data_IF_379735243817
#
_entry.id   IF_379735243817
#
_cell.length_a   1.000
_cell.length_b   1.000
_cell.length_c   1.000
_cell.angle_alpha   90.00
_cell.angle_beta   90.00
_cell.angle_gamma   90.00
#
_symmetry.space_group_name_H-M   'P 1'
#
loop_
_entity.id
_entity.type
_entity.pdbx_description
1 polymer ?
#
# COMPACT_ATOMS: atom_id res chain seq x y z
N UNK A 1 -6.63 5.06 -3.84
CA UNK A 1 -6.10 4.47 -2.80
C UNK A 1 -6.73 3.27 -2.05
N UNK A 2 -5.95 2.40 -1.91
CA UNK A 2 -6.89 0.79 -1.22
C UNK A 2 -7.14 0.10 -2.10
N UNK A 3 -6.92 -0.05 -3.38
CA UNK A 3 -7.86 -0.85 -4.77
C UNK A 3 -6.69 -2.19 -4.51
N UNK A 4 -6.67 -3.37 -4.62
CA UNK A 4 -6.18 -4.32 -4.76
C UNK A 4 -5.78 -4.61 -6.22
N UNK A 5 -4.50 -4.57 -6.27
CA UNK A 5 -3.94 -5.15 -7.68
C UNK A 5 -2.78 -6.24 -7.86
N UNK A 6 -3.38 -6.99 -9.21
CA UNK A 6 -2.11 -8.18 -9.35
C UNK A 6 -1.05 -7.57 -9.95
N UNK A 7 0.30 -7.86 -9.71
CA UNK A 7 1.41 -7.17 -10.17
C UNK A 7 2.67 -7.97 -10.24
N UNK A 8 3.60 -8.18 -11.11
CA UNK A 8 4.56 -8.61 -11.41
C UNK A 8 5.97 -8.05 -10.82
N UNK A 9 6.77 -9.07 -9.74
CA UNK A 9 7.81 -8.03 -9.27
C UNK A 9 8.84 -7.95 -10.18
N UNK A 10 9.14 -6.54 -10.80
CA UNK A 10 10.47 -6.45 -11.62
C UNK A 10 11.80 -6.39 -11.10
N UNK A 11 11.99 -5.93 -9.67
CA UNK A 11 13.12 -5.54 -9.27
C UNK A 11 12.48 -6.10 -7.74
N UNK A 12 14.03 -6.61 -7.02
CA UNK A 12 13.73 -7.41 -5.72
C UNK A 12 15.48 -7.27 -4.77
N UNK A 13 15.19 -7.22 -3.97
CA UNK A 13 16.37 -6.63 -3.13
C UNK A 13 16.82 -8.48 -2.43
N UNK A 14 17.97 -8.58 -3.07
CA UNK A 14 18.54 -10.03 -2.46
C UNK A 14 18.17 -10.75 -1.33
N UNK A 15 17.69 -12.10 -0.76
CA UNK A 15 17.22 -12.43 0.20
C UNK A 15 16.00 -11.92 0.72
N UNK A 16 15.41 -10.99 0.05
CA UNK A 16 14.17 -10.66 0.37
C UNK A 16 12.92 -11.51 0.10
N UNK A 17 11.33 -11.51 0.92
CA UNK A 17 10.59 -12.62 0.83
C UNK A 17 9.89 -12.78 -0.73
N UNK A 18 10.25 -11.88 -1.32
CA UNK A 18 10.09 -11.85 -3.06
C UNK A 18 11.01 -11.92 -3.80
N UNK A 19 10.61 -12.82 -4.98
CA UNK A 19 11.53 -12.66 -5.94
C UNK A 19 10.92 -11.58 -7.23
N UNK A 20 12.48 -11.51 -8.18
CA UNK A 20 12.20 -11.76 -9.61
C UNK A 20 11.22 -11.80 -10.31
N UNK A 21 9.91 -11.89 -10.95
CA UNK A 21 8.83 -12.73 -11.73
C UNK A 21 7.95 -12.66 -10.89
N UNK A 22 7.81 -12.87 -9.37
CA UNK A 22 6.55 -13.69 -8.95
C UNK A 22 5.16 -12.58 -9.23
N UNK A 23 4.23 -12.97 -9.58
CA UNK A 23 3.05 -12.86 -9.51
C UNK A 23 3.01 -12.48 -7.96
N UNK A 24 2.39 -11.24 -7.62
CA UNK A 24 2.03 -10.64 -6.33
C UNK A 24 1.01 -10.03 -6.06
N UNK A 25 -0.19 -9.85 -5.15
CA UNK A 25 -1.29 -9.09 -4.85
C UNK A 25 -0.65 -8.08 -3.99
N UNK A 26 -1.13 -6.61 -4.40
CA UNK A 26 -0.57 -5.65 -3.53
C UNK A 26 -1.82 -5.02 -3.50
N UNK A 27 -1.49 -3.87 -2.56
CA UNK A 27 -2.97 -2.45 -2.43
C UNK A 27 -2.00 -1.63 -2.41
N UNK A 28 -2.60 -0.40 -3.06
CA UNK A 28 -2.27 1.16 -3.51
C UNK A 28 -2.11 1.89 -2.30
N UNK A 29 -1.44 2.42 -1.36
CA UNK A 29 -1.06 2.94 -0.55
C UNK A 29 -0.95 4.94 -0.78
N UNK A 30 -0.15 5.23 -1.67
CA UNK A 30 0.13 6.45 -2.08
C UNK A 30 -0.34 6.61 -3.67
N UNK A 31 -0.40 7.79 -3.76
CA UNK A 31 -1.17 8.15 -5.49
C UNK A 31 -0.63 9.45 -5.71
N UNK A 32 -0.31 9.53 -6.60
CA UNK A 32 0.16 11.12 -7.42
C UNK A 32 -1.20 11.36 -7.83
N UNK A 33 -1.65 10.89 -8.47
CA UNK A 33 -3.24 11.94 -8.85
C UNK A 33 -3.96 12.02 -7.28
N UNK A 34 -4.48 13.35 -7.37
CA UNK A 34 -5.37 14.41 -6.24
C UNK A 34 -6.72 12.76 -6.21
N UNK A 35 -7.30 12.53 -5.03
CA UNK A 35 -8.39 11.91 -4.38
C UNK A 35 -9.08 12.97 -3.93
N UNK A 36 -10.47 13.24 -4.52
CA UNK A 36 -11.46 13.50 -3.22
C UNK A 36 -11.81 12.68 -2.20
N UNK A 37 -12.12 13.78 -1.13
CA UNK A 37 -12.56 12.87 0.05
C UNK A 37 -14.18 13.29 0.49
N UNK A 38 -14.73 12.43 1.29
CA UNK A 38 -15.93 12.96 1.55
C UNK A 38 -16.29 14.18 2.05
N UNK A 39 -15.28 14.50 3.07
CA UNK A 39 -15.31 16.04 3.58
C UNK A 39 -14.94 17.19 2.85
N UNK A 40 -14.52 16.96 1.71
CA UNK A 40 -14.65 17.78 0.47
C UNK A 40 -13.16 18.09 -0.19
N UNK A 41 -12.40 17.73 0.78
CA UNK A 41 -10.65 17.67 0.99
C UNK A 41 -10.03 17.24 0.17
N UNK A 42 -8.89 17.26 -0.33
CA UNK A 42 -8.42 16.22 -1.71
C UNK A 42 -6.62 15.98 -0.51
N UNK A 43 -6.53 14.50 -0.83
CA UNK A 43 -5.45 14.39 -1.12
C UNK A 43 -4.55 13.72 -1.90
N UNK A 44 -3.42 14.29 -1.96
CA UNK A 44 -2.44 13.78 -2.79
C UNK A 44 -0.91 13.65 -2.35
N UNK A 45 -0.02 12.46 -2.52
CA UNK A 45 1.38 12.32 -2.40
C UNK A 45 2.44 12.93 -3.81
N UNK A 46 3.51 12.56 -3.19
CA UNK A 46 4.68 13.00 -4.13
C UNK A 46 4.93 11.42 -4.81
N UNK A 47 4.81 10.72 -4.74
CA UNK A 47 4.83 9.52 -5.40
C UNK A 47 3.84 8.35 -5.39
N UNK A 48 4.12 7.55 -6.54
CA UNK A 48 2.85 6.05 -6.45
C UNK A 48 3.51 5.01 -5.18
N UNK A 49 3.03 4.75 -4.41
CA UNK A 49 3.72 3.51 -3.72
C UNK A 49 2.33 2.53 -3.27
N UNK A 50 2.86 0.84 -2.84
CA UNK A 50 1.53 -0.05 -2.82
C UNK A 50 2.60 -1.29 -2.02
N UNK A 51 1.62 -1.87 -1.04
CA UNK A 51 1.91 -2.87 -0.01
C UNK A 51 1.67 -3.92 -0.57
N UNK A 52 2.80 -5.11 -0.47
CA UNK A 52 2.09 -6.37 -0.97
C UNK A 52 1.72 -7.03 0.17
N UNK A 53 0.50 -7.99 -0.39
CA UNK A 53 -0.10 -8.77 0.59
C UNK A 53 -0.10 -10.20 0.32
N UNK A 54 -0.64 -10.92 1.54
CA UNK A 54 -0.87 -12.44 1.62
C UNK A 54 -2.47 -12.56 0.76
N UNK A 55 -2.30 -13.64 0.86
CA UNK A 55 -3.52 -14.70 0.51
C UNK A 55 -5.03 -13.83 1.44
N UNK A 56 -4.57 -13.70 2.49
CA UNK A 56 -5.48 -13.36 3.37
C UNK A 56 -5.84 -12.07 3.62
N UNK A 57 -5.09 -11.16 2.83
CA UNK A 57 -5.16 -9.37 2.62
C UNK A 57 -4.32 -9.01 3.63
N UNK A 58 -3.71 -9.80 4.51
CA UNK A 58 -3.01 -9.13 5.69
C UNK A 58 -1.01 -8.81 4.31
N UNK A 59 -0.74 -7.66 5.21
CA UNK A 59 0.99 -7.11 4.54
C UNK A 59 2.26 -8.61 4.93
N UNK A 60 2.08 -8.74 3.59
CA UNK A 60 3.58 -9.67 3.81
C UNK A 60 4.94 -9.48 4.61
N UNK A 61 5.32 -7.83 4.89
CA UNK A 61 5.87 -7.32 5.30
C UNK A 61 5.58 -6.99 6.77
N UNK A 62 6.77 -6.55 7.68
CA UNK A 62 6.54 -6.31 9.33
C UNK A 62 6.94 -4.73 9.54
N UNK A 63 7.46 -4.30 8.61
CA UNK A 63 7.19 -2.74 8.44
C UNK A 63 7.05 -2.10 7.04
N UNK A 64 6.62 -0.40 7.08
CA UNK A 64 5.78 0.34 6.43
C UNK A 64 6.85 1.62 6.06
N UNK A 65 6.97 1.65 5.13
CA UNK A 65 7.92 2.82 4.76
C UNK A 65 7.03 4.10 4.54
N UNK A 66 7.17 5.77 5.01
CA UNK A 66 6.52 6.90 4.57
C UNK A 66 4.80 6.67 5.69
N UNK A 67 4.01 7.91 4.90
CA UNK A 67 2.49 8.18 5.31
C UNK A 67 1.73 7.20 4.22
N UNK A 68 0.75 6.75 5.01
CA UNK A 68 -0.51 5.83 4.34
C UNK A 68 -1.79 6.77 3.89
N UNK A 69 -2.76 6.88 2.96
CA UNK A 69 -3.88 7.24 3.38
C UNK A 69 -4.52 6.69 4.69
N UNK A 70 -5.42 7.13 4.99
CA UNK A 70 -6.68 7.17 6.27
C UNK A 70 -7.86 6.56 5.42
N UNK A 71 -7.92 6.35 3.87
CA UNK A 71 -8.96 5.49 3.33
C UNK A 71 -8.60 4.16 3.34
N UNK A 72 -7.41 3.42 3.58
CA UNK A 72 -7.53 1.91 3.81
C UNK A 72 -7.74 1.80 5.53
N UNK A 73 -8.16 2.35 5.89
CA UNK A 73 -9.12 1.72 7.41
C UNK A 73 -10.41 2.10 6.94
N UNK A 74 -11.14 2.22 5.87
CA UNK A 74 -12.44 2.07 5.36
C UNK A 74 -12.94 0.73 4.84
N UNK A 75 -11.62 0.51 4.13
CA UNK A 75 -11.03 -0.96 3.47
C UNK A 75 -10.41 -2.21 4.37
N UNK A 76 -10.19 -2.12 5.70
CA UNK A 76 -10.05 -3.28 7.25
C UNK A 76 -9.05 -3.01 6.80
N UNK A 77 -7.91 -2.45 6.28
CA UNK A 77 -6.51 -2.67 6.35
C UNK A 77 -5.80 -2.09 7.39
N UNK A 78 -6.48 -2.24 8.48
CA UNK A 78 -5.98 -1.87 9.68
C UNK A 78 -4.18 -2.67 10.22
N UNK A 79 -4.14 -3.53 9.71
CA UNK A 79 -2.54 -3.70 10.42
C UNK A 79 -1.56 -3.18 9.18
N UNK A 80 -1.39 -2.54 7.93
CA UNK A 80 -0.93 -1.84 7.27
C UNK A 80 -1.39 -0.07 7.99
N UNK A 81 -1.96 0.04 8.52
CA UNK A 81 -2.14 1.53 8.76
C UNK A 81 -1.66 1.50 10.38
N UNK A 82 -1.66 0.27 11.26
CA UNK A 82 -0.85 0.11 12.69
C UNK A 82 0.73 0.31 12.61
N UNK A 83 1.13 -0.71 11.40
CA UNK A 83 2.79 -0.14 10.89
C UNK A 83 3.08 0.65 10.09
N UNK A 84 2.62 1.41 10.13
CA UNK A 84 2.72 3.02 8.95
C UNK A 84 2.84 3.73 9.84
N UNK A 85 4.47 4.71 9.68
CA UNK A 85 4.70 5.84 10.67
C UNK A 85 3.72 6.94 10.63
N UNK A 86 2.89 7.08 9.88
CA UNK A 86 1.74 8.32 9.85
C UNK A 86 0.74 8.29 8.80
N UNK A 87 -0.44 8.19 9.46
CA UNK A 87 -1.80 8.50 8.89
C UNK A 87 -2.44 9.31 8.31
N UNK A 88 -2.16 9.85 6.86
CA UNK A 88 -2.81 10.81 6.81
C UNK A 88 -4.53 11.34 6.07
#
# INVERSE_FOLDING_TARGET
IGDVIVATVKDAIPGGNVKKGDVVKAVIVRTVKERRRPDGSYIRFDENAAVILKNDGDPRGTRIFGPVGRELREKKFMKIISLAPEVL
#
